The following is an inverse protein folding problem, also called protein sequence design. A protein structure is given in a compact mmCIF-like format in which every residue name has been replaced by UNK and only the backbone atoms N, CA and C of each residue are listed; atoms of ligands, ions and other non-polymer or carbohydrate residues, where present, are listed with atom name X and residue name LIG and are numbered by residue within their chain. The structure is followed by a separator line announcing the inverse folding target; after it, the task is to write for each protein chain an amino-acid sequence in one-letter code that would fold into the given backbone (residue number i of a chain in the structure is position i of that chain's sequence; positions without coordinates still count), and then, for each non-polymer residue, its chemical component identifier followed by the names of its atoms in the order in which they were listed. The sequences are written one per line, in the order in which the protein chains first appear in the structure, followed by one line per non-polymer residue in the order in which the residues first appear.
data_IF_550971660312
#
_entry.id   IF_550971660312
#
_cell.length_a   1.000
_cell.length_b   1.000
_cell.length_c   1.000
_cell.angle_alpha   90.00
_cell.angle_beta   90.00
_cell.angle_gamma   90.00
#
_symmetry.space_group_name_H-M   'P 1'
#
loop_
_entity.id
_entity.type
_entity.pdbx_description
1 polymer ?
#
# COMPACT_ATOMS: atom_id res chain seq x y z
N UNK A 1 -5.20 -4.42 18.40
CA UNK A 1 -5.14 -6.19 17.73
C UNK A 1 -5.85 -5.98 16.64
N UNK A 2 -5.05 -5.69 15.53
CA UNK A 2 -5.61 -6.11 13.70
C UNK A 2 -4.47 -7.35 13.71
N UNK A 3 -4.75 -8.28 14.30
CA UNK A 3 -3.91 -9.47 13.70
C UNK A 3 -4.14 -9.95 12.07
N UNK A 4 -3.68 -9.38 10.91
CA UNK A 4 -3.54 -9.82 9.67
C UNK A 4 -2.80 -10.95 9.28
N UNK A 5 -3.70 -11.59 9.11
CA UNK A 5 -3.05 -13.35 8.59
C UNK A 5 -2.85 -13.42 7.10
N UNK A 6 -1.47 -13.70 7.56
CA UNK A 6 -0.51 -13.62 6.09
C UNK A 6 0.03 -15.24 5.61
N UNK A 7 -0.10 -15.40 4.44
CA UNK A 7 0.09 -16.86 4.04
C UNK A 7 1.60 -16.89 3.44
N UNK A 8 2.55 -17.47 4.87
CA UNK A 8 3.45 -17.88 4.45
C UNK A 8 4.38 -18.90 5.17
N UNK A 9 5.21 -20.00 4.29
CA UNK A 9 5.85 -21.29 4.79
C UNK A 9 6.09 -21.09 6.07
N UNK A 10 5.74 -22.18 7.00
CA UNK A 10 6.54 -22.11 8.61
C UNK A 10 7.49 -21.86 8.85
N UNK A 11 8.91 -22.11 7.68
CA UNK A 11 10.09 -21.95 7.98
C UNK A 11 10.88 -20.45 8.23
N UNK A 12 9.65 -19.76 7.27
CA UNK A 12 10.18 -17.84 7.04
C UNK A 12 10.43 -17.62 8.32
N UNK A 13 11.76 -16.92 8.85
CA UNK A 13 11.61 -16.38 10.11
C UNK A 13 10.75 -15.09 9.81
N UNK A 14 10.25 -14.82 11.12
CA UNK A 14 9.09 -13.61 11.64
C UNK A 14 10.05 -12.23 11.26
N UNK A 15 11.02 -11.74 11.21
CA UNK A 15 11.25 -10.34 10.63
C UNK A 15 11.20 -10.15 9.00
N UNK A 16 10.70 -11.60 8.22
CA UNK A 16 10.45 -11.76 7.19
C UNK A 16 8.58 -12.06 6.67
N UNK A 17 8.43 -12.08 7.43
CA UNK A 17 6.71 -12.52 7.67
C UNK A 17 5.97 -11.33 7.21
N UNK A 18 6.31 -10.70 6.60
CA UNK A 18 5.29 -8.84 6.21
C UNK A 18 4.22 -9.28 5.84
N UNK A 19 2.99 -8.06 6.81
CA UNK A 19 1.78 -7.94 6.68
C UNK A 19 1.45 -6.80 5.79
N UNK A 20 0.33 -7.37 4.60
CA UNK A 20 0.19 -6.18 3.62
C UNK A 20 -1.51 -6.23 3.84
N UNK A 21 -1.94 -5.68 2.78
CA UNK A 21 -3.64 -6.06 2.92
C UNK A 21 -3.97 -7.54 2.06
N UNK A 22 -3.26 -8.32 1.16
CA UNK A 22 -3.45 -9.06 0.60
C UNK A 22 -2.70 -10.03 1.03
N UNK A 23 -3.16 -11.49 1.60
CA UNK A 23 -2.23 -12.54 2.20
C UNK A 23 -1.58 -13.38 1.71
N UNK A 24 -1.47 -13.19 0.55
CA UNK A 24 -0.45 -13.85 -0.12
C UNK A 24 0.37 -13.50 -1.25
N UNK A 25 0.21 -11.50 -1.04
CA UNK A 25 2.00 -11.05 -1.30
C UNK A 25 3.10 -11.74 -0.76
N UNK A 26 3.00 -12.35 -0.07
CA UNK A 26 4.17 -13.16 0.72
C UNK A 26 4.80 -13.69 0.16
N UNK A 27 3.92 -14.48 -1.67
CA UNK A 27 4.36 -16.17 -2.39
C UNK A 27 5.33 -15.32 -3.12
N UNK A 28 5.66 -14.15 -4.06
CA UNK A 28 7.25 -13.87 -4.38
C UNK A 28 7.14 -12.47 -3.95
N UNK A 29 8.77 -12.21 -4.39
CA UNK A 29 8.96 -11.04 -3.95
C UNK A 29 8.84 -9.97 -4.85
N UNK A 30 8.15 -10.15 -6.23
CA UNK A 30 8.03 -9.29 -6.79
C UNK A 30 6.52 -8.58 -6.83
N UNK A 31 5.42 -9.47 -5.44
CA UNK A 31 4.29 -8.81 -5.47
C UNK A 31 4.74 -7.91 -4.01
N UNK A 32 5.83 -8.26 -2.82
CA UNK A 32 6.47 -7.72 -2.23
C UNK A 32 6.62 -6.26 -2.26
N UNK A 33 7.29 -6.03 -3.50
CA UNK A 33 7.82 -4.76 -4.00
C UNK A 33 6.82 -4.39 -4.06
N UNK A 34 5.71 -4.38 -5.07
CA UNK A 34 4.53 -3.20 -5.13
C UNK A 34 3.69 -3.02 -4.39
N UNK A 35 3.70 -3.80 -2.86
CA UNK A 35 3.05 -3.62 -1.99
C UNK A 35 3.80 -2.73 -1.08
N UNK A 36 5.39 -3.08 -0.63
CA UNK A 36 6.14 -2.09 -0.38
C UNK A 36 6.04 -0.49 -1.06
N UNK A 37 6.24 -0.19 -2.54
CA UNK A 37 6.37 0.85 -3.26
C UNK A 37 5.10 1.30 -2.70
N UNK A 38 3.62 0.57 -2.93
CA UNK A 38 2.32 1.46 -2.59
C UNK A 38 2.36 1.78 -1.30
N UNK A 39 2.43 1.23 0.12
CA UNK A 39 2.81 1.76 1.89
C UNK A 39 3.56 3.01 1.78
N UNK A 40 4.75 3.21 1.11
CA UNK A 40 5.40 4.21 1.31
C UNK A 40 5.04 5.39 0.87
N UNK A 41 3.85 5.05 -0.75
CA UNK A 41 3.48 6.07 -1.40
C UNK A 41 1.91 6.81 -0.60
N UNK A 42 1.06 5.78 0.12
CA UNK A 42 0.18 6.68 1.05
C UNK A 42 0.74 7.09 2.20
N UNK A 43 2.08 6.49 2.90
CA UNK A 43 2.71 7.44 3.91
C UNK A 43 3.11 9.26 3.19
N UNK A 44 3.86 8.93 2.09
CA UNK A 44 3.97 9.87 1.70
C UNK A 44 2.94 11.07 0.93
N UNK A 45 1.90 10.62 0.77
CA UNK A 45 0.58 11.13 0.54
C UNK A 45 -0.17 11.55 1.98
N UNK A 46 0.40 10.82 2.52
CA UNK A 46 -0.18 11.08 3.76
C UNK A 46 0.46 12.48 4.94
N UNK A 47 1.85 12.25 4.69
CA UNK A 47 2.85 13.34 5.26
C UNK A 47 2.49 14.70 4.45
N UNK A 48 2.11 14.66 3.12
CA UNK A 48 1.81 16.01 2.39
C UNK A 48 0.62 16.63 3.00
N UNK A 49 -0.88 15.85 2.59
CA UNK A 49 -2.19 16.12 3.52
C UNK A 49 -1.70 16.68 4.31
N UNK A 50 -1.27 16.02 5.51
CA UNK A 50 -1.02 16.69 6.56
C UNK A 50 -0.21 17.81 6.93
N UNK A 51 0.37 18.18 6.14
CA UNK A 51 1.24 19.87 5.87
C UNK A 51 0.11 20.52 5.27
N UNK A 52 -0.88 20.22 4.28
CA UNK A 52 -1.17 21.24 3.78
C UNK A 52 -2.89 21.17 4.58
N UNK A 53 -3.38 20.21 5.27
CA UNK A 53 -4.36 20.20 6.20
C UNK A 53 -4.35 20.33 7.56
N UNK A 54 -3.06 20.43 8.73
CA UNK A 54 -2.96 20.25 9.69
C UNK A 54 -3.85 20.08 10.60
N UNK A 55 -5.36 20.57 10.34
CA UNK A 55 -6.18 20.15 11.45
C UNK A 55 -6.95 18.55 10.65
N UNK A 56 -6.44 17.91 10.22
CA UNK A 56 -7.07 17.18 9.52
C UNK A 56 -6.37 15.79 10.92
N UNK A 57 -7.58 14.84 11.29
CA UNK A 57 -7.30 14.06 12.34
C UNK A 57 -6.87 12.73 10.92
N UNK A 58 -6.58 11.10 11.74
CA UNK A 58 -5.46 10.13 11.21
C UNK A 58 -6.88 9.79 10.20
N UNK A 59 -7.83 9.19 10.91
CA UNK A 59 -9.30 8.89 9.90
C UNK A 59 -9.22 9.93 8.54
N UNK A 60 -9.58 11.02 8.97
CA UNK A 60 -9.69 11.88 7.57
C UNK A 60 -8.56 12.04 6.28
N UNK A 61 -7.03 11.36 6.96
CA UNK A 61 -5.76 11.53 6.42
C UNK A 61 -5.74 9.97 5.72
N UNK A 62 -6.17 9.42 6.38
CA UNK A 62 -6.00 7.94 6.07
C UNK A 62 -7.09 7.27 4.63
N UNK A 63 -8.33 7.70 4.81
CA UNK A 63 -9.54 7.78 3.73
C UNK A 63 -8.92 8.44 2.52
N UNK A 64 -8.70 9.89 2.82
CA UNK A 64 -8.46 10.81 1.59
C UNK A 64 -6.98 10.25 0.78
N UNK A 65 -6.19 9.86 1.42
CA UNK A 65 -4.60 9.18 0.86
C UNK A 65 -4.92 7.85 0.02
N UNK A 66 -6.11 7.16 0.58
CA UNK A 66 -6.44 5.73 -0.06
C UNK A 66 -7.42 6.34 -1.53
N UNK A 67 -8.11 7.11 -0.91
CA UNK A 67 -8.62 7.81 -2.71
C UNK A 67 -7.79 8.26 -3.87
N UNK A 68 -6.65 9.00 -3.29
CA UNK A 68 -6.01 9.69 -4.07
C UNK A 68 -4.99 8.50 -4.81
N UNK A 69 -4.58 7.10 -4.02
CA UNK A 69 -4.00 5.91 -4.52
C UNK A 69 -4.64 5.43 -5.58
N UNK A 70 -6.00 5.51 -5.52
CA UNK A 70 -7.06 4.25 -6.19
C UNK A 70 -6.85 5.34 -7.88
N UNK A 71 -6.95 7.11 -7.65
CA UNK A 71 -6.71 7.76 -8.67
C UNK A 71 -5.60 7.60 -9.05
N UNK A 72 -4.84 7.80 -8.72
CA UNK A 72 -2.82 6.89 -9.04
C UNK A 72 -2.86 5.68 -9.76
N UNK A 73 -3.39 4.45 -9.04
CA UNK A 73 -3.91 2.93 -9.63
C UNK A 73 -4.19 3.32 -10.73
N UNK A 74 -5.42 4.05 -11.03
CA UNK A 74 -6.34 3.92 -12.42
C UNK A 74 -5.76 4.53 -13.20
N UNK A 75 -4.97 6.05 -12.93
CA UNK A 75 -4.36 6.39 -13.93
C UNK A 75 -3.15 6.10 -14.56
N UNK A 76 -2.37 5.13 -14.21
CA UNK A 76 -0.94 4.32 -14.26
C UNK A 76 -1.53 3.05 -15.12
N UNK A 77 -2.49 2.80 -14.85
CA UNK A 77 -3.53 1.64 -15.87
C UNK A 77 -3.49 2.07 -17.07
N UNK A 78 -4.62 2.88 -16.88
CA UNK A 78 -5.20 3.28 -18.25
C UNK A 78 -3.97 4.08 -19.26
N UNK A 79 -2.84 4.90 -18.51
CA UNK A 79 -2.16 5.69 -19.65
C UNK A 79 -0.65 5.10 -19.98
N UNK A 80 -0.57 4.27 -18.69
CA UNK A 80 0.63 3.39 -19.09
C UNK A 80 0.75 1.75 -19.22
N UNK A 81 0.27 1.16 -18.43
CA UNK A 81 0.07 -0.34 -18.77
C UNK A 81 -1.00 -0.40 -20.07
N UNK A 82 -1.79 0.02 -20.11
CA UNK A 82 -2.77 -1.05 -20.95
C UNK A 82 -2.05 0.03 -22.26
N UNK A 83 -1.89 1.08 -22.05
CA UNK A 83 -1.01 1.80 -23.38
C UNK A 83 0.08 0.82 -23.86
N UNK A 84 0.91 0.51 -23.30
CA UNK A 84 1.68 -0.56 -23.44
C UNK A 84 1.48 -1.66 -24.27
N UNK A 85 0.63 -1.93 -23.47
CA UNK A 85 -0.04 -3.74 -24.41
C UNK A 85 -0.60 -3.80 -25.48
#
# INVERSE_FOLDING_TARGET
DTQVEMIYPPHIPENLQFAVGQEVFGLVPGLMMYATIWLREHNRVCDILKQEHPEWGDEQLFQTSRLILIGETIKIVIEDYVQHL
#
